data_IF_689130161620
#
_entry.id   IF_689130161620
#
_cell.length_a   1.000
_cell.length_b   1.000
_cell.length_c   1.000
_cell.angle_alpha   90.00
_cell.angle_beta   90.00
_cell.angle_gamma   90.00
#
_symmetry.space_group_name_H-M   'P 1'
#
loop_
_entity.id
_entity.type
_entity.pdbx_description
1 polymer ?
#
# COMPACT_ATOMS: atom_id res chain seq x y z
N UNK A 1 0.60 -7.41 -1.68
CA UNK A 1 0.38 -8.34 -1.07
C UNK A 1 -0.80 -8.69 -1.36
N UNK A 2 -1.28 -10.17 -1.67
CA UNK A 2 -2.68 -10.33 -1.49
C UNK A 2 -2.89 -11.30 -0.38
N UNK A 3 -4.20 -11.66 0.15
CA UNK A 3 -4.23 -12.78 1.33
C UNK A 3 -5.58 -12.83 0.81
N UNK A 4 -6.25 -14.28 0.58
CA UNK A 4 -7.88 -14.44 0.60
C UNK A 4 -7.83 -15.16 2.16
N UNK A 5 -9.26 -15.17 2.50
CA UNK A 5 -9.65 -15.64 3.84
C UNK A 5 -10.81 -16.32 3.39
N UNK A 6 -11.20 -17.31 3.55
CA UNK A 6 -12.47 -18.65 3.80
C UNK A 6 -12.79 -18.95 4.91
N UNK A 7 -13.65 -18.76 5.59
CA UNK A 7 -14.16 -19.12 6.93
C UNK A 7 -12.95 -18.32 8.27
N UNK A 8 -12.96 -17.44 8.22
CA UNK A 8 -11.95 -16.89 9.25
C UNK A 8 -10.36 -17.50 8.57
N UNK A 9 -10.69 -18.31 7.90
CA UNK A 9 -8.78 -19.19 7.80
C UNK A 9 -8.13 -18.43 6.99
N UNK A 10 -7.21 -18.20 6.42
CA UNK A 10 -5.86 -17.96 5.03
C UNK A 10 -6.17 -19.19 4.85
N UNK A 11 -6.36 -18.98 3.24
CA UNK A 11 -6.60 -20.26 2.30
C UNK A 11 -5.68 -19.95 1.42
N UNK A 12 -5.53 -18.74 0.34
CA UNK A 12 -4.14 -18.44 -0.04
C UNK A 12 -3.55 -17.00 0.26
N UNK A 13 -1.99 -17.26 0.01
CA UNK A 13 -1.52 -15.66 -0.12
C UNK A 13 -0.27 -15.29 -1.43
N UNK A 14 -0.58 -13.82 -2.10
CA UNK A 14 0.89 -14.47 -3.62
C UNK A 14 1.24 -12.85 -2.89
N UNK A 15 2.17 -12.71 -3.99
CA UNK A 15 2.81 -11.44 -3.56
C UNK A 15 3.05 -10.99 -5.28
N UNK A 16 2.27 -9.83 -5.44
CA UNK A 16 2.37 -9.64 -6.66
C UNK A 16 4.14 -8.16 -6.79
N UNK A 17 5.05 -8.64 -7.67
CA UNK A 17 6.16 -7.91 -7.61
C UNK A 17 5.43 -6.26 -8.70
N UNK A 18 4.59 -5.86 -8.07
CA UNK A 18 3.79 -4.34 -7.96
C UNK A 18 3.21 -3.88 -7.22
N UNK A 19 2.81 -2.20 -7.09
CA UNK A 19 2.41 -1.82 -6.17
C UNK A 19 2.85 0.08 -6.18
N UNK A 20 2.80 0.62 -5.43
CA UNK A 20 2.71 2.24 -5.25
C UNK A 20 3.82 2.65 -6.25
N UNK A 21 5.37 1.78 -6.11
CA UNK A 21 6.56 2.43 -6.35
C UNK A 21 6.11 2.58 -8.18
N UNK A 22 5.67 1.83 -8.76
CA UNK A 22 5.32 1.40 -10.24
C UNK A 22 4.95 3.10 -10.41
N UNK A 23 3.93 3.29 -9.54
CA UNK A 23 2.51 4.70 -10.03
C UNK A 23 3.98 5.93 -9.74
N UNK A 24 4.76 6.06 -8.72
CA UNK A 24 6.10 6.58 -8.25
C UNK A 24 6.98 7.22 -9.76
N UNK A 25 7.51 5.82 -10.33
CA UNK A 25 7.90 5.76 -11.53
C UNK A 25 7.39 5.93 -13.06
N UNK A 26 6.22 5.70 -13.28
CA UNK A 26 5.38 6.14 -14.69
C UNK A 26 5.36 8.09 -13.84
N UNK A 27 4.75 8.68 -13.02
CA UNK A 27 4.84 10.13 -12.94
C UNK A 27 6.37 10.53 -12.92
N UNK A 28 7.24 9.94 -13.26
CA UNK A 28 8.10 10.40 -13.27
C UNK A 28 8.96 10.58 -14.59
N UNK A 29 8.60 9.37 -14.86
CA UNK A 29 8.81 9.61 -16.15
C UNK A 29 8.03 10.06 -17.33
N UNK A 30 6.47 10.14 -16.45
CA UNK A 30 5.52 10.83 -17.98
C UNK A 30 5.61 12.82 -17.36
N UNK A 31 6.01 13.02 -16.34
CA UNK A 31 6.22 14.50 -16.00
C UNK A 31 7.64 14.62 -16.24
N UNK A 32 8.78 14.28 -16.72
CA UNK A 32 10.02 14.56 -16.63
C UNK A 32 10.14 15.01 -15.31
N UNK A 33 10.01 14.89 -13.91
CA UNK A 33 10.40 15.12 -12.75
C UNK A 33 11.36 14.22 -12.07
N UNK A 34 11.62 14.70 -10.65
CA UNK A 34 12.83 13.73 -10.03
C UNK A 34 11.90 12.58 -9.38
N UNK A 35 12.19 11.27 -9.11
CA UNK A 35 11.54 10.51 -8.70
C UNK A 35 10.85 11.16 -6.84
N UNK A 36 11.44 11.72 -6.30
CA UNK A 36 10.91 12.12 -4.91
C UNK A 36 10.24 13.38 -5.12
N UNK A 37 10.20 14.36 -6.50
CA UNK A 37 9.40 14.91 -6.59
C UNK A 37 8.31 14.55 -6.85
N UNK A 38 8.37 13.24 -7.43
CA UNK A 38 6.67 12.36 -8.39
C UNK A 38 6.29 11.51 -7.03
N UNK A 39 6.88 11.29 -6.60
CA UNK A 39 6.33 10.74 -4.64
C UNK A 39 5.96 11.60 -3.87
N UNK A 40 6.40 12.92 -4.05
CA UNK A 40 5.52 14.11 -3.57
C UNK A 40 4.37 14.32 -3.95
N UNK A 41 4.47 14.52 -5.10
CA UNK A 41 2.98 15.35 -5.83
C UNK A 41 1.99 13.74 -5.68
N UNK A 42 2.39 12.86 -6.31
CA UNK A 42 1.62 11.14 -6.14
C UNK A 42 0.88 11.60 -4.48
N UNK A 43 1.65 11.49 -3.66
CA UNK A 43 0.75 11.50 -2.11
C UNK A 43 0.33 12.72 -1.65
N UNK A 44 0.75 13.98 -2.31
CA UNK A 44 -0.25 15.26 -2.08
C UNK A 44 -1.40 15.41 -3.35
N UNK A 45 -1.37 15.10 -4.40
CA UNK A 45 -2.52 15.56 -5.26
C UNK A 45 -3.08 14.34 -6.03
N UNK A 46 -2.18 13.00 -6.39
CA UNK A 46 -2.84 11.69 -6.59
C UNK A 46 -4.27 11.69 -6.74
N UNK A 47 -4.85 10.95 -7.94
CA UNK A 47 -5.95 10.52 -7.99
C UNK A 47 -5.84 9.49 -8.42
N UNK A 48 -6.48 8.59 -8.57
CA UNK A 48 -6.92 7.00 -9.12
C UNK A 48 -8.37 7.16 -10.22
N UNK A 49 -9.05 8.53 -10.14
CA UNK A 49 -10.44 8.92 -10.85
C UNK A 49 -9.67 10.10 -11.36
N UNK A 50 -10.00 10.23 -13.12
CA UNK A 50 -9.89 11.40 -13.36
C UNK A 50 -10.98 12.29 -13.54
N UNK A 51 -12.36 11.46 -13.05
CA UNK A 51 -13.73 12.08 -12.76
C UNK A 51 -13.35 12.36 -11.67
N UNK A 52 -12.44 12.74 -10.71
CA UNK A 52 -12.73 12.83 -9.18
C UNK A 52 -11.99 14.49 -8.96
N UNK A 53 -11.51 14.74 -10.37
CA UNK A 53 -10.58 15.97 -10.36
C UNK A 53 -11.30 17.20 -11.40
N UNK A 54 -11.13 18.31 -10.49
CA UNK A 54 -11.72 20.03 -11.52
C UNK A 54 -10.89 19.81 -12.39
N UNK A 55 -11.94 20.13 -13.24
CA UNK A 55 -11.23 21.08 -14.43
C UNK A 55 -10.22 21.91 -14.58
N UNK A 56 -9.77 22.89 -13.77
CA UNK A 56 -9.05 23.85 -13.23
C UNK A 56 -8.45 23.83 -12.73
N UNK A 57 -8.22 22.37 -11.62
CA UNK A 57 -7.39 21.99 -10.61
C UNK A 57 -6.11 22.14 -11.39
N UNK A 58 -5.20 23.16 -11.11
CA UNK A 58 -3.55 22.58 -11.03
C UNK A 58 -2.72 22.61 -10.08
N UNK A 59 -1.43 21.55 -10.65
CA UNK A 59 -0.39 21.12 -9.25
C UNK A 59 1.05 22.00 -9.81
N UNK A 60 1.88 21.63 -9.18
CA UNK A 60 3.21 22.40 -9.70
C UNK A 60 3.98 21.47 -9.55
N UNK A 61 4.92 21.00 -10.64
CA UNK A 61 5.40 20.04 -11.18
C UNK A 61 6.77 20.01 -10.91
N UNK A 62 7.99 19.99 -10.06
CA UNK A 62 9.29 19.94 -9.65
C UNK A 62 10.22 19.88 -11.15
N UNK A 63 10.74 20.65 -11.36
CA UNK A 63 11.85 20.92 -12.13
C UNK A 63 12.87 20.11 -12.28
N UNK A 64 13.51 19.56 -13.85
CA UNK A 64 14.47 18.50 -13.34
C UNK A 64 16.11 19.89 -13.78
N UNK A 65 17.52 19.32 -13.00
CA UNK A 65 18.16 20.03 -13.79
C UNK A 65 18.51 21.47 -13.26
N UNK A 66 17.70 21.78 -12.06
CA UNK A 66 17.88 23.60 -12.01
C UNK A 66 17.05 24.43 -12.68
N UNK A 67 16.22 23.48 -13.61
CA UNK A 67 14.69 24.35 -13.91
C UNK A 67 14.19 24.58 -12.73
N UNK A 68 12.66 25.68 -12.88
CA UNK A 68 11.88 25.91 -12.11
C UNK A 68 10.44 25.23 -12.01
N UNK A 69 10.20 25.05 -11.23
CA UNK A 69 9.10 24.28 -10.60
C UNK A 69 7.73 25.09 -11.77
N UNK A 70 6.93 23.88 -12.73
CA UNK A 70 5.90 24.66 -13.56
C UNK A 70 4.21 23.84 -13.31
N UNK A 71 3.48 24.82 -13.56
CA UNK A 71 2.32 24.04 -13.37
C UNK A 71 1.65 23.42 -14.46
N UNK A 72 0.97 22.55 -13.81
CA UNK A 72 0.10 21.50 -14.86
C UNK A 72 -0.99 21.00 -14.26
N UNK A 73 -2.14 21.03 -15.41
CA UNK A 73 -3.55 20.58 -14.60
C UNK A 73 -3.51 19.32 -13.83
N UNK A 74 -4.18 19.11 -12.49
CA UNK A 74 -3.70 17.76 -11.44
C UNK A 74 -4.47 16.51 -12.41
N UNK A 75 -5.53 17.26 -13.41
CA UNK A 75 -6.28 15.85 -14.67
C UNK A 75 -5.01 15.23 -15.20
N UNK A 76 -4.28 15.41 -15.56
CA UNK A 76 -2.98 15.53 -16.55
C UNK A 76 -2.18 14.24 -15.27
N UNK A 77 -1.77 14.16 -14.32
CA UNK A 77 -1.26 13.44 -12.96
C UNK A 77 -2.26 12.15 -12.68
N UNK A 78 -3.69 12.27 -12.88
CA UNK A 78 -4.39 11.33 -13.13
C UNK A 78 -4.63 10.83 -13.79
N UNK A 79 -4.65 11.17 -15.07
CA UNK A 79 -4.25 10.44 -16.68
C UNK A 79 -3.13 9.55 -16.33
N UNK A 80 -1.87 9.58 -15.50
CA UNK A 80 -1.04 8.70 -15.66
C UNK A 80 -1.33 7.89 -14.27
N UNK A 81 -1.86 8.26 -13.03
CA UNK A 81 -2.44 7.39 -12.04
C UNK A 81 -3.23 6.05 -12.41
N UNK A 82 -4.04 6.74 -13.11
CA UNK A 82 -5.01 5.56 -12.86
C UNK A 82 -4.83 4.59 -13.74
N UNK A 83 -3.70 4.50 -15.30
CA UNK A 83 -4.23 3.24 -15.81
C UNK A 83 -3.15 2.21 -15.13
N UNK A 84 -2.16 2.35 -14.39
CA UNK A 84 -1.19 2.20 -13.50
C UNK A 84 -1.96 1.17 -12.40
N UNK A 85 -3.10 1.97 -11.92
CA UNK A 85 -3.63 1.51 -10.62
C UNK A 85 -4.87 0.36 -11.37
N UNK A 86 -5.37 0.99 -12.25
CA UNK A 86 -6.16 -0.29 -13.62
C UNK A 86 -5.53 -1.57 -13.42
N UNK A 87 -3.91 -1.72 -14.05
CA UNK A 87 -3.03 -2.50 -14.14
C UNK A 87 -2.66 -3.41 -12.87
N UNK A 88 -2.72 -2.51 -11.99
CA UNK A 88 -2.11 -3.58 -10.64
C UNK A 88 -3.60 -3.97 -10.17
N UNK A 89 -4.67 -3.23 -10.09
CA UNK A 89 -6.11 -3.99 -9.68
C UNK A 89 -6.24 -5.31 -10.71
N UNK A 90 -6.16 -5.13 -11.80
CA UNK A 90 -6.28 -6.24 -12.73
C UNK A 90 -5.08 -6.92 -12.22
N UNK A 91 -4.07 -7.43 -12.23
CA UNK A 91 -3.13 -8.39 -11.92
C UNK A 91 -3.95 -9.02 -10.32
N UNK A 92 -4.16 -8.56 -9.81
CA UNK A 92 -4.85 -8.85 -8.07
C UNK A 92 -6.29 -9.69 -9.22
N UNK A 93 -6.90 -9.55 -9.41
CA UNK A 93 -8.21 -10.25 -10.27
C UNK A 93 -7.71 -11.33 -11.00
N UNK A 94 -6.70 -10.90 -11.90
CA UNK A 94 -5.91 -12.66 -12.60
C UNK A 94 -5.75 -13.19 -11.79
N UNK A 95 -4.95 -13.12 -10.50
CA UNK A 95 -4.28 -13.94 -9.30
C UNK A 95 -5.27 -14.40 -8.73
N UNK A 96 -6.10 -13.81 -8.42
CA UNK A 96 -7.21 -14.64 -7.37
C UNK A 96 -8.17 -15.66 -8.37
N UNK A 97 -8.40 -15.22 -9.95
CA UNK A 97 -9.14 -16.15 -10.75
C UNK A 97 -8.02 -17.56 -10.90
N UNK A 98 -6.94 -17.05 -10.87
CA UNK A 98 -5.73 -18.68 -10.69
C UNK A 98 -6.22 -19.73 -9.77
N UNK A 99 -7.06 -18.84 -8.51
CA UNK A 99 -7.28 -19.55 -7.30
C UNK A 99 -7.92 -20.45 -8.12
N UNK A 100 -9.23 -20.38 -8.55
CA UNK A 100 -10.70 -21.28 -8.80
C UNK A 100 -11.44 -20.49 -7.86
N UNK A 101 -11.50 -19.69 -6.84
CA UNK A 101 -12.39 -19.12 -5.70
C UNK A 101 -12.93 -17.82 -5.73
N UNK A 102 -13.07 -17.56 -7.31
CA UNK A 102 -13.72 -16.41 -8.02
C UNK A 102 -14.97 -15.82 -6.83
N UNK A 103 -16.04 -16.95 -7.26
CA UNK A 103 -17.45 -16.73 -6.30
C UNK A 103 -16.98 -16.69 -5.10
N UNK A 104 -16.04 -17.29 -4.26
CA UNK A 104 -16.27 -16.79 -2.88
C UNK A 104 -15.86 -15.71 -2.64
N UNK A 105 -15.42 -14.72 -3.16
CA UNK A 105 -15.06 -13.30 -3.00
C UNK A 105 -15.80 -12.58 -2.83
N UNK A 106 -17.00 -12.85 -3.12
CA UNK A 106 -18.36 -12.24 -2.77
C UNK A 106 -18.86 -11.34 -1.44
N UNK A 107 -17.45 -12.02 0.04
CA UNK A 107 -17.66 -10.65 0.80
C UNK A 107 -16.98 -9.64 0.47
N UNK A 108 -16.31 -9.18 -0.62
CA UNK A 108 -15.68 -8.03 -0.80
C UNK A 108 -14.47 -8.12 -0.46
N UNK A 109 -13.86 -7.70 -1.16
CA UNK A 109 -11.75 -6.85 -0.67
C UNK A 109 -11.81 -5.67 -0.06
N UNK A 110 -10.62 -5.85 0.76
CA UNK A 110 -10.38 -4.93 2.00
C UNK A 110 -8.89 -4.42 1.35
N UNK A 111 -8.64 -3.05 0.19
CA UNK A 111 -7.37 -2.47 0.21
C UNK A 111 -6.86 -1.63 1.37
N UNK A 112 -5.65 -1.92 2.06
CA UNK A 112 -4.62 -1.45 2.48
C UNK A 112 -3.50 -0.99 2.38
N UNK A 113 -3.09 -0.41 3.21
CA UNK A 113 -1.32 -0.40 3.31
C UNK A 113 -0.98 1.57 2.60
N UNK A 114 -0.15 1.51 2.23
CA UNK A 114 0.22 3.41 1.89
C UNK A 114 -0.79 3.84 0.56
N UNK A 115 -0.34 2.59 0.11
CA UNK A 115 -0.58 2.94 -1.99
C UNK A 115 -2.41 3.48 -1.60
N UNK A 116 -2.91 2.62 -1.09
CA UNK A 116 -4.29 2.65 -0.34
C UNK A 116 -5.30 4.23 -0.42
N UNK A 117 -3.87 5.11 0.26
CA UNK A 117 -4.17 6.31 0.40
C UNK A 117 -4.58 7.03 -0.94
N UNK A 118 -4.25 6.72 -2.21
CA UNK A 118 -4.51 7.58 -3.34
C UNK A 118 -6.49 7.80 -3.33
N UNK A 119 -6.58 9.13 -3.46
CA UNK A 119 -8.21 9.25 -3.89
C UNK A 119 -9.08 8.47 -5.33
N UNK A 120 -9.95 8.47 -4.72
CA UNK A 120 -10.36 6.85 -5.90
C UNK A 120 -9.91 5.64 -5.64
N UNK A 121 -9.09 5.55 -4.98
CA UNK A 121 -8.42 4.09 -5.10
C UNK A 121 -10.13 2.80 -4.95
N UNK A 122 -10.45 2.63 -3.78
CA UNK A 122 -11.81 2.29 -3.58
C UNK A 122 -12.40 1.79 -4.68
N UNK A 123 -13.03 3.28 -5.61
CA UNK A 123 -14.15 3.07 -6.53
C UNK A 123 -13.33 2.37 -8.07
N UNK A 124 -11.65 3.08 -8.16
CA UNK A 124 -11.36 2.17 -9.18
C UNK A 124 -11.10 0.62 -8.85
N UNK A 125 -11.02 0.26 -7.71
CA UNK A 125 -10.78 -1.36 -7.19
C UNK A 125 -12.41 -1.79 -7.48
N UNK A 126 -13.16 -1.37 -6.88
CA UNK A 126 -14.52 -1.91 -7.43
C UNK A 126 -15.18 -1.99 -8.68
N UNK A 127 -14.38 -0.93 -9.29
CA UNK A 127 -14.66 -1.16 -11.10
C UNK A 127 -14.15 -2.00 -11.56
N UNK A 128 -12.78 -2.46 -11.42
CA UNK A 128 -12.23 -3.48 -11.78
C UNK A 128 -12.03 -4.96 -11.43
N UNK A 129 -12.25 -5.21 -9.98
CA UNK A 129 -12.75 -6.13 -9.50
C UNK A 129 -14.39 -6.81 -9.45
N UNK A 130 -15.29 -6.05 -9.71
CA UNK A 130 -16.44 -6.24 -9.85
C UNK A 130 -17.08 -6.91 -8.41
N UNK A 131 -16.53 -6.10 -7.35
CA UNK A 131 -17.01 -7.11 -5.73
C UNK A 131 -17.13 -5.54 -5.76
N UNK A 132 -18.03 -5.37 -4.30
CA UNK A 132 -17.69 -4.18 -3.08
C UNK A 132 -16.20 -4.42 -2.63
N UNK A 133 -15.60 -3.30 -2.37
CA UNK A 133 -14.03 -2.80 -1.86
C UNK A 133 -14.48 -1.56 -0.91
N UNK A 134 -13.24 -1.94 0.27
CA UNK A 134 -13.22 -1.15 1.09
C UNK A 134 -12.14 -0.66 2.07
N UNK A 135 -11.56 0.69 2.15
CA UNK A 135 -10.63 0.57 2.78
C UNK A 135 -10.22 0.30 3.98
N UNK A 136 -9.03 -0.71 4.22
CA UNK A 136 -8.91 -1.20 5.25
C UNK A 136 -8.03 -0.54 6.11
N UNK A 137 -8.45 -0.37 7.03
CA UNK A 137 -7.75 0.63 8.87
C UNK A 137 -7.19 -0.37 10.16
N UNK A 138 -6.67 -0.13 10.42
CA UNK A 138 -5.80 -0.93 11.37
C UNK A 138 -6.97 -0.77 12.87
N UNK A 139 -7.46 -2.26 13.48
CA UNK A 139 -8.20 -2.34 14.12
C UNK A 139 -7.88 -2.64 16.03
N UNK A 140 -8.75 -2.43 16.61
CA UNK A 140 -8.10 -3.10 17.95
C UNK A 140 -7.23 -2.19 19.31
N UNK A 141 -6.78 -1.04 18.97
CA UNK A 141 -5.53 -0.43 19.04
C UNK A 141 -6.96 0.61 20.03
N UNK A 142 -6.60 0.70 21.63
CA UNK A 142 -7.04 1.97 22.55
C UNK A 142 -5.92 2.63 22.76
N UNK A 143 -5.98 3.86 23.31
CA UNK A 143 -5.07 5.19 23.80
C UNK A 143 -3.95 5.30 22.93
N UNK A 144 -3.51 4.98 21.67
CA UNK A 144 -2.87 5.23 21.16
C UNK A 144 -3.51 6.89 20.33
N UNK A 145 -2.66 7.96 19.89
CA UNK A 145 -2.58 9.08 19.57
C UNK A 145 -3.50 8.50 18.12
N UNK A 146 -4.74 9.94 17.98
CA UNK A 146 -5.63 9.75 16.63
C UNK A 146 -4.36 9.72 15.13
N UNK A 147 -3.11 9.60 14.72
CA UNK A 147 -2.23 9.61 14.03
C UNK A 147 -2.05 8.34 13.58
N UNK A 148 -2.64 7.21 14.29
CA UNK A 148 -2.03 6.20 13.49
C UNK A 148 -3.25 5.42 13.14
N UNK A 149 -4.17 5.89 12.54
CA UNK A 149 -5.33 5.03 11.94
C UNK A 149 -5.48 5.48 10.78
N UNK A 150 -4.31 4.84 9.92
CA UNK A 150 -3.88 5.19 8.60
C UNK A 150 -3.61 3.49 7.91
N UNK A 151 -3.82 3.36 6.79
CA UNK A 151 -3.40 1.70 6.04
C UNK A 151 -1.70 2.02 6.12
N UNK A 152 -1.22 3.11 6.34
CA UNK A 152 0.02 2.76 6.24
C UNK A 152 0.79 2.01 7.24
N UNK A 153 0.16 1.92 8.55
CA UNK A 153 0.37 1.32 9.65
C UNK A 153 -0.38 -0.11 10.12
N UNK A 154 -0.88 -0.39 9.01
CA UNK A 154 -1.91 -1.69 8.75
C UNK A 154 -0.93 -3.06 9.35
N UNK A 155 0.31 -3.53 8.70
CA UNK A 155 1.28 -4.72 8.87
C UNK A 155 1.70 -4.42 10.29
N UNK A 156 2.17 -3.28 10.58
CA UNK A 156 3.23 -3.17 12.04
C UNK A 156 1.94 -3.18 13.32
N UNK A 157 1.00 -2.71 12.98
CA UNK A 157 -0.14 -3.24 13.84
C UNK A 157 -0.93 -4.09 13.78
N UNK A 158 -0.49 -5.10 12.79
CA UNK A 158 -1.61 -6.34 13.11
C UNK A 158 -0.36 -7.53 13.46
N UNK A 159 1.23 -7.55 13.18
CA UNK A 159 1.24 -8.18 13.53
C UNK A 159 1.85 -8.00 15.35
N UNK A 160 1.74 -6.82 15.67
CA UNK A 160 1.97 -6.37 17.38
C UNK A 160 0.27 -7.15 17.95
N UNK A 161 -0.28 -6.85 17.58
CA UNK A 161 -2.35 -7.60 17.58
C UNK A 161 -2.07 -9.24 17.85
N UNK A 162 -1.15 -9.63 16.43
CA UNK A 162 -0.91 -10.87 16.75
C UNK A 162 -0.47 -11.55 17.82
N UNK A 163 0.81 -10.81 18.09
CA UNK A 163 1.88 -11.38 19.17
C UNK A 163 1.06 -11.19 20.42
N UNK A 164 0.33 -10.26 20.60
CA UNK A 164 -0.70 -10.27 22.02
C UNK A 164 -1.82 -11.00 21.89
N UNK A 165 -2.52 -11.44 20.88
CA UNK A 165 -3.20 -12.43 20.75
C UNK A 165 -2.57 -14.42 21.03
N UNK A 166 -1.25 -14.29 20.57
CA UNK A 166 -0.68 -15.63 20.69
C UNK A 166 -0.19 -15.78 22.19
N UNK A 167 0.84 -14.38 22.88
CA UNK A 167 0.50 -14.79 24.26
C UNK A 167 -0.74 -14.72 25.23
N UNK A 168 -1.49 -14.27 24.69
CA UNK A 168 -3.00 -14.51 25.63
C UNK A 168 -3.78 -15.96 25.49
N UNK A 169 -3.02 -16.70 24.57
CA UNK A 169 -3.98 -18.14 24.18
C UNK A 169 -2.73 -19.55 24.92
N UNK A 170 -2.06 -18.80 25.74
CA UNK A 170 -0.82 -19.55 26.71
C UNK A 170 0.07 -20.40 25.50
N UNK A 171 -0.19 -20.20 24.50
CA UNK A 171 0.40 -21.16 23.58
C UNK A 171 2.17 -20.54 23.88
N UNK A 172 3.32 -21.29 23.93
CA UNK A 172 4.77 -21.18 24.50
C UNK A 172 5.02 -20.37 23.32
N UNK A 173 5.40 -19.08 23.32
CA UNK A 173 6.65 -18.74 22.70
C UNK A 173 7.81 -19.58 22.15
N UNK A 174 7.21 -19.92 20.54
CA UNK A 174 8.59 -20.85 20.33
C UNK A 174 9.66 -19.82 20.02
N UNK A 175 10.25 -18.38 20.10
CA UNK A 175 10.92 -17.79 20.42
C UNK A 175 11.50 -17.56 22.10
N UNK A 176 12.33 -18.34 22.10
CA UNK A 176 13.35 -18.37 23.05
C UNK A 176 13.88 -17.01 23.51
N UNK A 177 13.53 -16.04 24.40
CA UNK A 177 13.91 -14.47 24.35
C UNK A 177 14.82 -14.22 24.73
N UNK A 178 15.75 -15.29 24.81
CA UNK A 178 17.15 -14.90 25.42
C UNK A 178 18.20 -15.22 24.20
N UNK A 179 17.53 -15.99 23.50
CA UNK A 179 18.61 -16.44 21.74
C UNK A 179 18.58 -15.08 21.06
N UNK A 180 17.13 -14.21 20.93
CA UNK A 180 17.21 -13.72 19.81
C UNK A 180 17.71 -12.29 19.54
N UNK A 181 17.26 -11.96 21.28
CA UNK A 181 17.85 -10.20 21.26
C UNK A 181 19.37 -9.82 20.94
N UNK A 182 20.40 -11.13 21.88
CA UNK A 182 21.57 -11.63 21.31
C UNK A 182 22.06 -11.83 20.08
N UNK A 183 21.37 -12.53 19.33
CA UNK A 183 21.81 -12.90 17.63
C UNK A 183 21.12 -11.40 17.02
N UNK A 184 20.22 -10.75 17.39
CA UNK A 184 20.20 -9.49 16.66
C UNK A 184 21.05 -8.67 16.66
N UNK A 185 21.58 -8.25 18.46
CA UNK A 185 22.11 -7.43 18.42
C UNK A 185 23.64 -7.85 17.94
N UNK A 186 23.80 -8.88 17.88
CA UNK A 186 24.96 -9.27 17.25
C UNK A 186 25.33 -9.19 15.77
N UNK A 187 24.11 -9.38 15.15
CA UNK A 187 24.19 -8.80 13.48
C UNK A 187 24.59 -7.66 13.55
N UNK A 188 23.73 -6.61 14.45
CA UNK A 188 23.81 -5.06 14.51
C UNK A 188 25.36 -4.51 14.27
N UNK A 189 26.28 -5.75 15.34
CA UNK A 189 27.24 -4.92 15.40
C UNK A 189 28.24 -5.62 14.42
N UNK A 190 28.04 -6.66 13.51
CA UNK A 190 28.85 -7.22 12.41
C UNK A 190 28.77 -6.07 11.51
N UNK A 191 27.08 -5.70 11.26
CA UNK A 191 26.63 -4.76 10.38
C UNK A 191 27.43 -3.25 10.45
N UNK A 192 27.66 -2.93 11.47
CA UNK A 192 28.41 -1.22 11.66
C UNK A 192 29.71 -1.57 11.75
N UNK A 193 30.27 -2.73 11.93
CA UNK A 193 32.02 -3.10 11.74
C UNK A 193 31.97 -3.12 9.70
N UNK A 194 30.84 -3.65 9.25
CA UNK A 194 31.08 -3.64 8.19
C UNK A 194 31.37 -2.26 7.41
N UNK A 195 30.46 -1.42 8.19
CA UNK A 195 30.14 0.11 7.51
C UNK A 195 31.28 1.05 7.43
N UNK A 196 31.97 0.70 8.89
CA UNK A 196 33.13 1.86 9.84
C UNK A 196 34.06 0.94 9.53
#
# INVERSE_FOLDING_TARGET
>A
DITLFLEGNVWHTAVLSVGGEQVTNDIAIGLSTPISGAERIKKSYGSCLSSLVGEEEMVYIPGIGGRKDHPLKRRVLSEIIQPRMEEIFSLVNEEIRKTGYEDLVNAGVVVTGGASLLEGVVKLAEQVLDVPVRLGLPQGIKGLSQNINSPIYATGIGLVMQGLRYRAQGRPSRFTEDHLFTKITDRMKEWLKEFF
#
